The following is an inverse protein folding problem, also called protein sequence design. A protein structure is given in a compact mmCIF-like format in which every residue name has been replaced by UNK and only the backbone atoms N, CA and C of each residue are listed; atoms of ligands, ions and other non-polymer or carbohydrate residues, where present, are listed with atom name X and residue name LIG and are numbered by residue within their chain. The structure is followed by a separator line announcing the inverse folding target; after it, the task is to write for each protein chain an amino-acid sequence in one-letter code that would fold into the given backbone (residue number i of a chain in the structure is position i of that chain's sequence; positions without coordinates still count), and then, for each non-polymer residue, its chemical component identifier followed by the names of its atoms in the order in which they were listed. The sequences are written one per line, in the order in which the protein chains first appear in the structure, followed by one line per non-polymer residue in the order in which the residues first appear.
data_IF_574385910575
#
_entry.id   IF_574385910575
#
_cell.length_a   1.000
_cell.length_b   1.000
_cell.length_c   1.000
_cell.angle_alpha   90.00
_cell.angle_beta   90.00
_cell.angle_gamma   90.00
#
_symmetry.space_group_name_H-M   'P 1'
#
loop_
_entity.id
_entity.type
_entity.pdbx_description
1 polymer ?
#
# COMPACT_ATOMS: atom_id res chain seq x y z
N UNK A 1 -0.17 27.40 -26.93
CA UNK A 1 -0.29 26.93 -25.38
C UNK A 1 -0.80 25.62 -24.99
N UNK A 2 -0.08 25.06 -24.12
CA UNK A 2 0.14 23.62 -23.37
C UNK A 2 -0.27 24.33 -22.38
N UNK A 3 -1.59 23.68 -21.77
CA UNK A 3 -1.85 23.88 -20.19
C UNK A 3 -0.72 23.04 -19.12
N UNK A 4 0.15 23.84 -18.49
CA UNK A 4 0.93 23.16 -17.95
C UNK A 4 0.33 22.71 -16.86
N UNK A 5 0.41 20.99 -16.73
CA UNK A 5 0.46 20.02 -15.99
C UNK A 5 0.81 20.94 -14.61
N UNK A 6 -0.77 21.16 -13.89
CA UNK A 6 -0.34 21.73 -12.59
C UNK A 6 0.03 20.89 -11.50
N UNK A 7 0.84 21.79 -10.64
CA UNK A 7 1.45 20.72 -9.56
C UNK A 7 0.15 19.66 -8.83
N UNK A 8 -0.82 20.09 -8.57
CA UNK A 8 -2.11 19.32 -7.85
C UNK A 8 -1.96 17.82 -9.33
N UNK A 9 -1.62 18.05 -10.51
CA UNK A 9 -1.96 16.81 -11.50
C UNK A 9 -0.44 15.83 -11.10
N UNK A 10 0.78 16.65 -10.89
CA UNK A 10 1.94 15.87 -10.69
C UNK A 10 1.87 15.42 -8.59
N UNK A 11 1.13 15.52 -7.58
CA UNK A 11 0.86 15.37 -6.97
C UNK A 11 -0.51 14.66 -6.61
N UNK A 12 -1.75 14.39 -7.43
CA UNK A 12 -2.61 13.63 -7.76
C UNK A 12 -1.20 11.96 -8.34
N UNK A 13 -0.46 12.24 -9.01
CA UNK A 13 0.37 10.95 -9.64
C UNK A 13 0.89 10.30 -8.96
N UNK A 14 1.42 11.30 -7.68
CA UNK A 14 2.58 10.63 -6.67
C UNK A 14 2.12 10.02 -5.86
N UNK A 15 0.20 10.59 -4.82
CA UNK A 15 -0.65 10.38 -4.05
C UNK A 15 -1.11 9.16 -4.34
N UNK A 16 -1.59 8.91 -5.59
CA UNK A 16 -2.21 7.60 -6.03
C UNK A 16 -1.26 6.32 -6.33
N UNK A 17 -0.25 6.32 -6.80
CA UNK A 17 0.44 5.60 -6.73
C UNK A 17 0.92 4.88 -5.31
N UNK A 18 1.13 5.77 -3.79
CA UNK A 18 1.57 5.44 -2.92
C UNK A 18 0.80 6.30 -1.85
N UNK A 19 -0.08 6.31 -0.90
CA UNK A 19 -0.62 7.06 0.44
C UNK A 19 0.72 7.09 1.23
N UNK A 20 1.68 7.87 0.75
CA UNK A 20 2.92 8.59 1.75
C UNK A 20 2.43 8.84 2.87
N UNK A 21 3.53 9.38 3.49
CA UNK A 21 3.04 9.92 4.94
C UNK A 21 2.71 11.38 5.00
N UNK A 22 2.62 12.08 4.32
CA UNK A 22 2.40 13.80 3.62
C UNK A 22 0.69 13.24 3.34
N UNK A 23 0.31 12.12 2.52
CA UNK A 23 -0.95 11.45 2.05
C UNK A 23 -1.76 11.52 3.39
N UNK A 24 -1.11 10.58 4.01
CA UNK A 24 -1.99 10.15 5.13
C UNK A 24 -2.09 11.07 6.23
N UNK A 25 -1.18 12.07 6.30
CA UNK A 25 -1.51 13.37 7.07
C UNK A 25 -2.66 14.36 6.89
N UNK A 26 -2.67 14.35 5.29
CA UNK A 26 -3.59 15.17 4.86
C UNK A 26 -4.95 14.46 4.86
N UNK A 27 -5.03 13.15 4.77
CA UNK A 27 -6.64 12.74 5.11
C UNK A 27 -7.01 12.58 6.73
N UNK A 28 -6.17 12.60 7.56
CA UNK A 28 -6.24 12.68 8.57
C UNK A 28 -6.76 13.92 9.10
N UNK A 29 -6.53 15.08 8.44
CA UNK A 29 -6.86 16.62 8.78
C UNK A 29 -7.67 16.71 7.83
N UNK A 30 -8.40 16.11 6.53
CA UNK A 30 -9.48 15.91 5.95
C UNK A 30 -10.87 15.30 7.06
N UNK A 31 -10.35 14.63 7.85
CA UNK A 31 -11.62 13.86 8.52
C UNK A 31 -10.90 13.67 9.63
N UNK A 32 -10.98 14.89 10.01
CA UNK A 32 -10.39 14.83 11.77
C UNK A 32 -11.40 14.66 12.84
N UNK A 33 -12.63 14.24 12.38
CA UNK A 33 -13.31 14.00 13.18
C UNK A 33 -14.18 12.70 13.24
N UNK A 34 -12.97 11.51 12.69
CA UNK A 34 -13.15 10.02 11.94
C UNK A 34 -12.39 9.73 12.44
N UNK A 35 -12.59 7.78 12.21
CA UNK A 35 -11.45 6.88 11.84
C UNK A 35 -11.67 6.57 10.39
N UNK A 36 -10.50 6.74 10.00
CA UNK A 36 -10.21 6.16 8.58
C UNK A 36 -9.73 4.63 8.15
N UNK A 37 -10.40 4.28 7.63
CA UNK A 37 -9.71 2.58 7.29
C UNK A 37 -9.36 3.14 5.61
N UNK A 38 -7.94 2.69 5.60
CA UNK A 38 -7.57 2.82 3.98
C UNK A 38 -6.89 1.17 3.58
N UNK A 39 -8.01 0.60 2.89
CA UNK A 39 -8.12 -0.94 2.32
C UNK A 39 -8.00 -0.66 0.79
N UNK A 40 -6.92 -2.05 0.36
CA UNK A 40 -7.15 -2.38 -0.82
C UNK A 40 -5.52 -1.59 -1.28
N UNK A 41 -4.11 -1.80 -1.10
CA UNK A 41 -3.40 -1.12 -1.50
C UNK A 41 -2.94 -1.67 -2.61
N UNK A 42 -1.77 -1.53 -3.79
CA UNK A 42 -1.45 -1.99 -4.94
C UNK A 42 -0.41 -3.18 -4.24
N UNK A 43 -0.43 -4.36 -4.85
CA UNK A 43 0.46 -5.30 -4.09
C UNK A 43 1.93 -5.33 -4.22
N UNK A 44 2.45 -4.10 -5.12
CA UNK A 44 3.87 -3.71 -5.47
C UNK A 44 4.36 -2.95 -4.31
N UNK A 45 3.82 -2.50 -3.46
CA UNK A 45 4.02 -1.56 -2.36
C UNK A 45 3.63 -2.03 -1.24
N UNK A 46 3.03 -3.38 -1.30
CA UNK A 46 2.73 -4.20 -0.04
C UNK A 46 3.89 -5.26 0.48
N UNK A 47 3.67 -6.18 1.42
CA UNK A 47 5.05 -7.03 1.64
C UNK A 47 4.73 -8.25 0.80
N UNK A 48 5.53 -8.83 0.36
CA UNK A 48 5.63 -10.25 -0.98
C UNK A 48 4.80 -10.78 -0.21
N UNK A 49 4.75 -11.76 0.90
CA UNK A 49 3.98 -12.68 1.52
C UNK A 49 2.40 -12.08 1.75
N UNK A 50 2.32 -10.97 1.64
CA UNK A 50 1.17 -10.56 1.29
C UNK A 50 0.03 -11.16 0.59
N UNK A 51 -1.16 -11.91 0.77
CA UNK A 51 -2.29 -12.14 -0.27
C UNK A 51 -2.76 -10.81 -1.61
N UNK A 52 -2.49 -10.80 -2.20
CA UNK A 52 -3.22 -10.02 -3.40
C UNK A 52 -3.85 -10.74 -4.28
N UNK A 53 -5.18 -9.92 -5.35
CA UNK A 53 -5.73 -10.11 -6.25
C UNK A 53 -5.61 -9.26 -7.35
N UNK A 54 -5.23 -9.58 -8.82
CA UNK A 54 -5.16 -8.88 -9.44
C UNK A 54 -4.11 -7.38 -9.68
N UNK A 55 -3.30 -7.30 -9.00
CA UNK A 55 -2.35 -6.53 -8.51
C UNK A 55 -2.96 -5.37 -7.29
N UNK A 56 -3.78 -5.89 -6.15
CA UNK A 56 -4.20 -5.06 -5.56
C UNK A 56 -4.02 -6.19 -3.82
N UNK A 57 -3.60 -5.47 -2.96
CA UNK A 57 -3.41 -6.30 -1.89
C UNK A 57 -4.29 -6.60 -0.69
N UNK A 58 -4.95 -7.22 -0.18
CA UNK A 58 -5.97 -7.42 1.08
C UNK A 58 -5.23 -7.24 1.96
N UNK A 59 -5.17 -6.02 2.21
CA UNK A 59 -4.54 -4.84 3.51
C UNK A 59 -5.49 -4.08 3.93
N UNK A 60 -4.95 -3.70 5.09
CA UNK A 60 -5.86 -2.26 5.71
C UNK A 60 -5.04 -1.64 6.77
N UNK A 61 -4.71 -0.49 6.43
CA UNK A 61 -4.30 0.82 7.58
C UNK A 61 -5.46 1.32 8.26
N UNK A 62 -5.33 1.33 9.50
CA UNK A 62 -6.43 2.33 10.76
C UNK A 62 -5.21 3.88 10.44
N UNK A 63 -5.97 5.01 10.21
CA UNK A 63 -5.74 6.43 10.69
C UNK A 63 -5.80 6.70 11.49
N UNK A 64 -5.79 7.08 13.02
CA UNK A 64 -6.21 7.55 13.77
C UNK A 64 -5.12 8.86 14.47
N UNK A 65 -5.54 9.93 14.77
CA UNK A 65 -4.70 10.86 15.88
C UNK A 65 -3.58 11.50 15.21
N UNK A 66 -2.58 10.77 15.38
CA UNK A 66 -0.76 11.31 14.98
C UNK A 66 -0.47 10.32 14.07
N UNK A 67 -1.00 9.56 13.51
CA UNK A 67 -0.34 8.82 12.48
C UNK A 67 -1.08 7.64 12.40
N UNK A 68 -0.22 6.51 11.07
CA UNK A 68 -1.15 5.67 11.34
C UNK A 68 -0.87 4.41 12.56
N UNK A 69 -2.18 3.97 13.03
CA UNK A 69 -1.98 3.06 14.32
C UNK A 69 -1.84 1.60 13.74
N UNK A 70 -2.84 1.05 12.83
CA UNK A 70 -2.41 -0.12 13.00
C UNK A 70 -2.30 -0.43 11.26
N UNK A 71 -1.42 -1.64 10.75
CA UNK A 71 -1.52 -2.16 9.84
C UNK A 71 -1.81 -3.33 9.66
N UNK A 72 -2.61 -3.82 9.08
CA UNK A 72 -3.27 -5.59 9.03
C UNK A 72 -3.23 -6.21 7.10
N UNK A 73 -2.83 -7.08 7.12
CA UNK A 73 -2.72 -7.79 5.71
C UNK A 73 -3.31 -9.91 6.03
N UNK A 74 -3.65 -9.67 5.05
CA UNK A 74 -3.92 -11.58 4.78
C UNK A 74 -2.76 -11.87 4.26
N UNK A 75 -2.48 -12.72 5.10
CA UNK A 75 -0.61 -13.84 4.26
C UNK A 75 -1.23 -14.71 3.40
N UNK A 76 -0.02 -14.80 2.23
CA UNK A 76 -0.20 -16.22 1.73
C UNK A 76 -0.56 -17.08 2.45
N UNK A 77 -1.20 -18.21 2.31
CA UNK A 77 -1.65 -19.81 2.73
C UNK A 77 -1.05 -20.88 2.19
N UNK A 78 -0.80 -20.51 1.03
CA UNK A 78 0.45 -21.47 -0.29
C UNK A 78 1.29 -21.37 -0.70
N UNK A 79 2.37 -22.74 -0.52
CA UNK A 79 3.64 -21.99 -1.32
C UNK A 79 3.25 -21.38 -2.38
N UNK A 80 2.51 -21.96 -3.70
CA UNK A 80 2.81 -21.27 -4.30
C UNK A 80 2.32 -19.56 -4.50
N UNK A 81 1.13 -19.28 -3.72
CA UNK A 81 0.96 -17.76 -3.49
C UNK A 81 2.22 -16.64 -3.09
N UNK A 82 3.23 -17.53 -2.33
CA UNK A 82 4.42 -17.31 -1.69
C UNK A 82 5.48 -16.69 -3.02
N UNK A 83 5.66 -18.23 -3.26
CA UNK A 83 6.62 -17.93 -4.60
C UNK A 83 6.09 -16.92 -5.68
N UNK A 84 4.93 -16.91 -5.90
CA UNK A 84 4.26 -15.67 -6.79
C UNK A 84 4.44 -14.53 -6.51
N UNK A 85 4.77 -14.13 -5.14
CA UNK A 85 4.92 -12.86 -4.70
C UNK A 85 6.28 -12.31 -4.87
N UNK A 86 7.50 -13.48 -3.78
CA UNK A 86 8.58 -13.35 -3.89
C UNK A 86 8.70 -12.70 -5.62
N UNK A 87 8.65 -13.57 -6.48
CA UNK A 87 8.91 -13.26 -7.76
C UNK A 87 8.44 -12.05 -8.28
N UNK A 88 7.13 -11.95 -8.07
CA UNK A 88 6.44 -10.27 -8.15
C UNK A 88 7.03 -9.60 -7.47
N UNK A 89 7.66 -9.42 -6.37
CA UNK A 89 8.92 -8.39 -5.87
C UNK A 89 10.10 -8.24 -6.46
N UNK A 90 10.60 -8.89 -7.34
CA UNK A 90 11.90 -9.59 -7.96
C UNK A 90 12.70 -9.13 -6.36
N UNK A 91 12.42 -10.52 -5.53
CA UNK A 91 13.12 -10.93 -4.25
C UNK A 91 13.84 -12.44 -4.42
N UNK A 92 15.27 -12.41 -3.93
CA UNK A 92 15.82 -13.39 -4.10
C UNK A 92 14.83 -14.50 -3.39
N UNK A 93 14.60 -15.75 -3.76
CA UNK A 93 14.35 -16.74 -3.62
C UNK A 93 14.70 -17.51 -2.14
N UNK A 94 16.06 -17.71 -2.29
CA UNK A 94 17.03 -18.30 -1.54
C UNK A 94 16.78 -17.43 -0.06
N UNK A 95 17.06 -16.28 -0.25
CA UNK A 95 17.27 -15.17 1.15
C UNK A 95 15.27 -15.07 1.62
N UNK A 96 14.32 -15.76 1.16
CA UNK A 96 12.77 -15.81 1.55
C UNK A 96 12.75 -17.04 1.96
N UNK A 97 13.44 -18.18 2.02
CA UNK A 97 13.11 -19.39 2.63
C UNK A 97 13.51 -19.92 3.99
N UNK A 98 12.76 -19.58 4.86
CA UNK A 98 12.49 -20.10 5.99
C UNK A 98 12.92 -21.22 6.46
N UNK A 99 13.68 -21.86 7.34
CA UNK A 99 14.28 -22.73 7.39
C UNK A 99 13.57 -23.89 8.02
#
# INVERSE_FOLDING_TARGET
MHPGKTNFDKFSSDFTKTINSNGKKYLMHKFSNSILWLINFPSIITPFHQKSYKGIGHNSNLLMDISETVDVWKRCKTYNETIEGINGHKNNINDCRLI
#
